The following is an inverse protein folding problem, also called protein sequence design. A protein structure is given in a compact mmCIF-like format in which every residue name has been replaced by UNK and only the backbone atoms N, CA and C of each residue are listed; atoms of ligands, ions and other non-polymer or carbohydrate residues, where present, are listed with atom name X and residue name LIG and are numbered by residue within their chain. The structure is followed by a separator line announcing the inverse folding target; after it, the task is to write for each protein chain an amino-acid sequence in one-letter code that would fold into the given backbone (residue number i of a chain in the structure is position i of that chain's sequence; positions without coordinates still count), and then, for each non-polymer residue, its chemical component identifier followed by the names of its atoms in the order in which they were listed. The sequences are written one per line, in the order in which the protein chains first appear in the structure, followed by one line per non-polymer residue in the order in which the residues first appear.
data_IF_484637189029
#
_entry.id   IF_484637189029
#
_cell.length_a   1.000
_cell.length_b   1.000
_cell.length_c   1.000
_cell.angle_alpha   90.00
_cell.angle_beta   90.00
_cell.angle_gamma   90.00
#
_symmetry.space_group_name_H-M   'P 1'
#
loop_
_entity.id
_entity.type
_entity.pdbx_description
1 polymer ?
#
# COMPACT_ATOMS: atom_id res chain seq x y z
N UNK A 1 69.82 27.23 13.44
CA UNK A 1 69.44 28.15 11.77
C UNK A 1 68.54 27.77 11.67
N UNK A 2 67.21 28.59 12.96
CA UNK A 2 66.54 29.70 12.12
C UNK A 2 66.27 29.71 10.93
N UNK A 3 64.74 30.30 10.42
CA UNK A 3 63.96 30.28 9.88
C UNK A 3 62.44 30.07 10.08
N UNK A 4 62.32 31.40 11.05
CA UNK A 4 60.69 31.69 11.11
C UNK A 4 60.19 32.91 9.63
N UNK A 5 58.78 32.66 9.30
CA UNK A 5 57.88 33.36 8.66
C UNK A 5 56.89 32.36 8.02
N UNK A 6 55.62 32.93 8.17
CA UNK A 6 54.95 34.15 8.65
C UNK A 6 53.59 33.43 9.25
N UNK A 7 53.07 34.56 10.02
CA UNK A 7 51.55 34.36 10.05
C UNK A 7 50.50 34.67 9.01
N UNK A 8 49.61 32.86 8.65
CA UNK A 8 48.39 33.59 8.17
C UNK A 8 47.43 33.65 9.12
N UNK A 9 46.79 35.16 9.04
CA UNK A 9 45.67 35.23 9.63
C UNK A 9 44.43 34.18 9.02
N UNK A 10 44.00 33.44 9.99
CA UNK A 10 42.82 33.07 9.99
C UNK A 10 42.08 34.11 10.38
N UNK A 11 41.21 34.75 9.39
CA UNK A 11 40.35 35.79 9.77
C UNK A 11 39.05 34.44 10.13
N UNK A 12 38.59 35.44 11.00
CA UNK A 12 37.29 34.54 12.10
C UNK A 12 36.01 35.02 10.92
N UNK A 13 35.99 34.02 10.90
CA UNK A 13 34.41 33.96 10.04
C UNK A 13 33.60 33.83 11.32
N UNK A 14 33.03 34.85 10.46
CA UNK A 14 31.61 35.52 11.35
C UNK A 14 30.87 34.29 11.46
N UNK A 15 30.42 33.42 12.31
CA UNK A 15 29.18 32.74 12.20
C UNK A 15 28.21 33.90 12.14
N UNK A 16 27.49 33.62 10.83
CA UNK A 16 26.28 34.57 11.10
C UNK A 16 25.26 33.42 12.11
N UNK A 17 25.07 34.23 13.40
CA UNK A 17 24.15 33.46 14.02
C UNK A 17 22.57 33.83 13.19
N UNK A 18 21.86 32.85 12.48
CA UNK A 18 20.75 32.53 12.41
C UNK A 18 20.03 33.05 13.61
N UNK A 19 19.95 34.44 13.70
CA UNK A 19 18.63 34.43 14.74
C UNK A 19 17.51 33.91 14.09
N UNK A 20 16.89 32.89 14.80
CA UNK A 20 15.56 32.35 14.32
C UNK A 20 14.60 33.53 15.02
N UNK A 21 14.49 34.68 14.13
CA UNK A 21 13.12 35.53 14.27
C UNK A 21 12.09 34.17 14.84
N UNK A 22 11.71 34.17 15.77
CA UNK A 22 10.28 33.36 16.60
C UNK A 22 9.26 34.44 16.14
N UNK A 23 9.36 35.29 15.43
CA UNK A 23 7.87 35.81 15.01
C UNK A 23 7.15 34.67 15.22
N UNK A 24 6.06 35.06 16.59
CA UNK A 24 4.93 34.25 16.92
C UNK A 24 4.02 34.97 15.56
N UNK A 25 3.68 33.91 14.20
CA UNK A 25 2.54 33.55 13.86
C UNK A 25 1.19 33.75 14.89
N UNK A 26 0.90 35.08 14.77
CA UNK A 26 -0.56 35.01 15.74
C UNK A 26 -1.37 33.84 14.65
N UNK A 27 -1.47 32.35 15.00
CA UNK A 27 -2.14 31.83 14.37
C UNK A 27 -3.77 32.09 14.94
N UNK A 28 -4.53 33.10 14.58
CA UNK A 28 -6.00 32.80 14.34
C UNK A 28 -5.99 31.70 13.88
N UNK A 29 -5.88 30.43 14.24
CA UNK A 29 -5.99 29.26 13.47
C UNK A 29 -7.61 28.87 13.82
N UNK A 30 -8.52 29.29 13.24
CA UNK A 30 -9.77 28.72 13.44
C UNK A 30 -9.59 26.68 13.64
N UNK A 31 -9.91 26.43 14.65
CA UNK A 31 -9.76 25.02 14.71
C UNK A 31 -10.52 24.72 13.33
N UNK A 32 -9.93 23.82 11.95
CA UNK A 32 -10.65 23.45 11.14
C UNK A 32 -11.44 22.19 11.99
N UNK A 33 -12.82 21.99 11.60
CA UNK A 33 -13.87 21.15 12.16
C UNK A 33 -13.65 19.73 11.95
N UNK A 34 -13.26 18.15 12.05
CA UNK A 34 -13.61 17.37 10.97
C UNK A 34 -14.35 17.72 10.20
N UNK A 35 -15.54 18.35 10.37
CA UNK A 35 -16.61 18.39 9.88
C UNK A 35 -16.47 18.91 8.46
N UNK A 36 -15.90 20.19 8.21
CA UNK A 36 -15.48 20.51 7.11
C UNK A 36 -14.14 19.91 6.27
N UNK A 37 -13.22 19.33 6.98
CA UNK A 37 -12.39 18.50 5.99
C UNK A 37 -13.32 17.16 5.61
N UNK A 38 -14.03 16.88 6.44
CA UNK A 38 -14.52 15.95 5.83
C UNK A 38 -15.29 16.12 4.25
N UNK A 39 -15.98 17.32 4.04
CA UNK A 39 -16.81 17.98 3.23
C UNK A 39 -15.58 18.39 1.63
N UNK A 40 -14.25 19.00 2.28
CA UNK A 40 -13.51 19.24 1.14
C UNK A 40 -13.18 18.38 0.50
N UNK A 41 -13.33 16.85 1.11
CA UNK A 41 -11.99 15.78 0.56
C UNK A 41 -13.64 14.26 0.48
N UNK A 42 -14.97 14.71 0.40
CA UNK A 42 -16.11 14.07 0.52
C UNK A 42 -15.98 12.70 -1.40
N UNK A 43 -15.65 12.97 -1.92
CA UNK A 43 -15.47 12.55 -2.93
C UNK A 43 -14.46 10.92 -2.96
N UNK A 44 -13.15 11.73 -2.59
CA UNK A 44 -11.81 11.21 -2.35
C UNK A 44 -12.33 10.34 -1.38
N UNK A 45 -12.57 10.40 -0.27
CA UNK A 45 -13.16 9.30 0.67
C UNK A 45 -14.03 8.78 0.62
N UNK A 46 -15.03 8.57 -0.32
CA UNK A 46 -16.26 7.62 -0.96
C UNK A 46 -15.53 6.54 -1.66
N UNK A 47 -14.36 7.31 -2.76
CA UNK A 47 -13.51 6.12 -3.91
C UNK A 47 -13.12 4.88 -2.99
N UNK A 48 -12.18 5.89 -2.09
CA UNK A 48 -11.38 5.38 -1.15
C UNK A 48 -12.40 3.66 -0.02
N UNK A 49 -13.17 4.89 0.65
CA UNK A 49 -14.27 3.92 1.02
C UNK A 49 -14.82 2.74 -0.09
N UNK A 50 -15.14 3.25 -1.17
CA UNK A 50 -15.64 1.80 -2.40
C UNK A 50 -14.36 0.71 -2.38
N UNK A 51 -13.25 1.30 -2.74
CA UNK A 51 -11.80 0.70 -3.15
C UNK A 51 -12.01 -0.57 -1.75
N UNK A 52 -11.90 -0.28 -0.71
CA UNK A 52 -11.36 -0.88 0.55
C UNK A 52 -12.43 -1.82 0.81
N UNK A 53 -14.13 -1.29 0.52
CA UNK A 53 -14.97 -2.69 0.51
C UNK A 53 -15.09 -3.66 -0.62
N UNK A 54 -14.34 -3.50 -1.59
CA UNK A 54 -14.81 -4.61 -2.72
C UNK A 54 -13.12 -5.34 -2.24
N UNK A 55 -12.12 -4.46 -2.01
CA UNK A 55 -10.96 -5.27 -1.83
C UNK A 55 -11.52 -6.23 -0.35
N UNK A 56 -12.16 -5.64 0.66
CA UNK A 56 -12.55 -6.23 1.72
C UNK A 56 -13.82 -7.80 1.00
N UNK A 57 -14.18 -7.45 0.35
CA UNK A 57 -15.17 -8.40 -0.64
C UNK A 57 -14.14 -9.38 -0.49
N UNK A 58 -13.61 -9.23 -1.68
CA UNK A 58 -12.56 -10.15 -2.26
C UNK A 58 -11.50 -10.89 -1.55
N UNK A 59 -10.81 -10.47 -0.64
CA UNK A 59 -10.40 -11.08 0.54
C UNK A 59 -11.68 -11.76 1.25
N UNK A 60 -12.76 -11.62 1.55
CA UNK A 60 -13.37 -12.41 2.20
C UNK A 60 -14.23 -13.79 0.98
N UNK A 61 -14.59 -13.71 -0.07
CA UNK A 61 -14.87 -14.08 -1.44
C UNK A 61 -13.14 -15.46 -1.35
N UNK A 62 -12.20 -15.13 -1.23
CA UNK A 62 -11.34 -16.27 -1.25
C UNK A 62 -11.03 -16.82 -0.32
N UNK A 63 -10.92 -16.52 1.21
CA UNK A 63 -11.39 -17.10 1.91
C UNK A 63 -12.72 -18.38 2.15
N UNK A 64 -13.67 -17.69 1.43
CA UNK A 64 -14.88 -19.10 1.73
C UNK A 64 -15.17 -19.04 0.50
N UNK A 65 -15.58 -18.71 -0.14
CA UNK A 65 -16.06 -19.16 -1.66
C UNK A 65 -15.17 -19.92 -2.68
N UNK A 66 -15.99 -20.73 -3.37
CA UNK A 66 -15.36 -21.72 -5.07
C UNK A 66 -16.06 -21.58 -6.04
N UNK A 67 -17.35 -21.03 -6.12
CA UNK A 67 -17.99 -20.63 -6.53
C UNK A 67 -19.23 -19.32 -6.67
N UNK A 68 -19.66 -19.01 -7.25
CA UNK A 68 -20.53 -17.61 -7.03
C UNK A 68 -19.88 -16.56 -6.24
N UNK A 69 -19.20 -15.79 -6.69
CA UNK A 69 -18.15 -15.09 -6.13
C UNK A 69 -19.38 -14.11 -6.07
N UNK A 70 -19.82 -13.48 -6.73
CA UNK A 70 -20.30 -12.21 -6.81
C UNK A 70 -21.84 -12.36 -6.37
N UNK A 71 -22.38 -13.70 -6.23
CA UNK A 71 -23.77 -14.08 -4.86
C UNK A 71 -24.54 -13.84 -6.21
N UNK A 72 -24.65 -13.69 -7.49
CA UNK A 72 -25.54 -13.73 -8.71
C UNK A 72 -26.64 -14.97 -8.25
N UNK A 73 -26.54 -15.71 -7.56
CA UNK A 73 -27.92 -16.48 -7.15
C UNK A 73 -27.54 -16.49 -5.30
N UNK A 74 -28.82 -16.78 -4.45
CA UNK A 74 -29.16 -17.19 -3.52
C UNK A 74 -27.82 -17.96 -3.06
N UNK A 75 -27.11 -17.21 -1.98
CA UNK A 75 -25.85 -18.24 -1.84
C UNK A 75 -25.91 -19.74 -1.24
N UNK A 76 -25.02 -20.59 -1.43
CA UNK A 76 -25.83 -22.24 -1.02
C UNK A 76 -24.42 -22.98 -0.27
N UNK A 77 -24.58 -23.85 0.54
CA UNK A 77 -23.58 -24.50 1.74
C UNK A 77 -22.13 -25.06 -0.13
N UNK A 78 -22.84 -25.46 -1.03
CA UNK A 78 -21.69 -25.59 -2.03
C UNK A 78 -21.32 -24.65 -2.87
N UNK A 79 -21.57 -23.58 -2.69
CA UNK A 79 -20.61 -22.26 -2.88
C UNK A 79 -19.36 -22.10 -2.01
N UNK A 80 -19.28 -22.74 -1.03
CA UNK A 80 -18.09 -22.78 -0.19
C UNK A 80 -17.19 -23.04 -0.08
N UNK A 81 -15.99 -22.98 -0.22
CA UNK A 81 -15.09 -23.97 0.21
C UNK A 81 -14.81 -24.81 1.28
N UNK A 82 -14.86 -26.25 0.89
CA UNK A 82 -14.67 -27.74 1.68
C UNK A 82 -13.78 -27.89 2.97
N UNK A 83 -12.60 -26.78 2.67
CA UNK A 83 -11.63 -26.31 3.81
C UNK A 83 -11.59 -24.61 3.41
N UNK A 84 -11.77 -24.31 5.00
CA UNK A 84 -11.49 -22.87 5.70
C UNK A 84 -10.47 -22.76 5.63
N UNK A 85 -9.78 -21.70 4.95
CA UNK A 85 -7.84 -21.85 5.24
C UNK A 85 -7.75 -19.51 4.55
N UNK A 86 -6.71 -19.65 5.75
CA UNK A 86 -6.58 -18.12 5.97
C UNK A 86 -6.81 -17.44 6.80
N UNK A 87 -6.79 -16.18 7.00
CA UNK A 87 -6.84 -15.35 8.34
C UNK A 87 -7.15 -14.30 7.38
N UNK A 88 -8.75 -13.68 8.70
CA UNK A 88 -9.46 -12.48 8.47
C UNK A 88 -8.92 -11.39 8.97
N UNK A 89 -8.70 -11.74 10.51
CA UNK A 89 -8.18 -10.83 11.65
C UNK A 89 -7.70 -9.73 11.15
N UNK A 90 -6.51 -9.68 10.44
CA UNK A 90 -5.70 -8.89 10.22
C UNK A 90 -5.71 -7.93 8.93
N UNK A 91 -6.79 -8.95 8.04
CA UNK A 91 -7.09 -8.07 6.45
C UNK A 91 -7.62 -6.80 6.41
N UNK A 92 -8.85 -6.19 6.94
CA UNK A 92 -9.20 -5.11 6.88
C UNK A 92 -8.46 -4.23 7.00
N UNK A 93 -7.60 -4.53 8.04
CA UNK A 93 -6.60 -3.19 8.48
C UNK A 93 -5.59 -2.85 7.20
N UNK A 94 -5.26 -4.37 6.78
CA UNK A 94 -3.99 -4.06 5.40
C UNK A 94 -4.70 -2.93 4.61
N UNK A 95 -5.86 -3.89 3.60
CA UNK A 95 -7.04 -3.10 3.07
C UNK A 95 -7.13 -1.48 3.29
N UNK A 96 -7.43 -0.83 4.53
CA UNK A 96 -7.49 0.10 5.20
C UNK A 96 -6.22 0.56 4.60
N UNK A 97 -4.95 0.12 4.90
CA UNK A 97 -3.74 0.63 4.95
C UNK A 97 -3.39 1.31 3.23
N UNK A 98 -3.15 -0.09 2.67
CA UNK A 98 -3.35 -0.20 1.00
C UNK A 98 -4.38 1.30 0.07
N UNK A 99 -5.36 1.02 0.92
CA UNK A 99 -6.05 2.15 -0.10
C UNK A 99 -5.73 3.49 -0.10
N UNK A 100 -5.15 3.95 1.44
CA UNK A 100 -4.63 5.23 1.72
C UNK A 100 -3.35 5.40 1.11
N UNK A 101 -2.76 4.43 1.09
CA UNK A 101 -1.52 4.39 0.37
C UNK A 101 -1.47 4.87 -1.22
N UNK A 102 -2.20 3.89 -1.99
CA UNK A 102 -2.78 3.85 -3.13
C UNK A 102 -3.41 5.43 -3.00
N UNK A 103 -4.53 5.81 -2.59
CA UNK A 103 -4.50 7.28 -2.77
C UNK A 103 -3.45 8.78 -2.65
N UNK A 104 -2.43 8.02 -1.68
CA UNK A 104 -1.08 9.14 -1.49
C UNK A 104 -0.26 8.99 -2.65
N UNK A 105 -0.15 7.66 -3.21
CA UNK A 105 0.69 7.62 -4.52
C UNK A 105 0.07 8.04 -5.83
N UNK A 106 -0.97 8.22 -5.79
CA UNK A 106 -1.78 8.64 -7.05
C UNK A 106 -1.77 10.37 -7.20
N UNK A 107 -1.64 10.66 -5.88
CA UNK A 107 -1.91 11.93 -5.51
C UNK A 107 -1.02 13.39 -5.51
N UNK A 108 -0.10 12.58 -4.79
CA UNK A 108 1.45 13.03 -4.59
C UNK A 108 2.69 12.57 -5.95
N UNK A 109 2.30 11.27 -6.78
CA UNK A 109 3.16 11.02 -7.47
C UNK A 109 4.40 10.30 -7.03
N UNK A 110 4.48 9.83 -5.87
CA UNK A 110 5.14 8.98 -4.67
C UNK A 110 5.76 8.27 -5.75
N UNK A 111 6.87 7.79 -5.20
CA UNK A 111 7.39 6.25 -5.20
C UNK A 111 7.36 5.43 -4.15
N UNK A 112 6.59 4.38 -3.65
CA UNK A 112 6.16 3.56 -2.94
C UNK A 112 6.18 1.95 -2.98
N UNK A 113 6.45 1.71 -2.07
CA UNK A 113 6.14 0.19 -1.88
C UNK A 113 5.88 -0.53 -0.44
N UNK A 114 5.00 -1.55 -0.29
CA UNK A 114 4.51 -1.63 0.88
C UNK A 114 5.37 -2.94 1.51
N UNK A 115 5.73 -3.05 2.92
CA UNK A 115 5.94 -4.17 3.48
C UNK A 115 4.86 -4.59 4.52
N UNK A 116 4.34 -5.89 4.39
CA UNK A 116 3.16 -6.07 4.68
C UNK A 116 4.14 -7.07 6.31
N UNK A 117 3.69 -6.48 7.21
CA UNK A 117 3.97 -7.46 8.52
C UNK A 117 3.63 -8.53 8.82
N UNK A 118 2.03 -8.54 8.90
CA UNK A 118 1.51 -9.70 9.32
C UNK A 118 1.34 -10.34 7.97
N UNK A 119 2.14 -11.32 7.22
CA UNK A 119 2.34 -11.71 6.00
C UNK A 119 1.26 -12.69 6.05
N UNK A 120 0.10 -13.04 7.17
CA UNK A 120 -0.83 -14.21 7.19
C UNK A 120 -2.26 -13.62 6.30
N UNK A 121 -1.76 -12.19 6.25
CA UNK A 121 -3.22 -11.40 5.28
C UNK A 121 -2.66 -10.95 4.09
N UNK A 122 -1.90 -12.60 3.41
CA UNK A 122 -1.78 -12.58 1.78
C UNK A 122 -2.98 -12.13 1.16
N UNK A 123 -4.47 -12.94 1.62
CA UNK A 123 -5.67 -12.14 0.89
C UNK A 123 -6.01 -11.10 0.76
N UNK A 124 -5.80 -10.23 1.61
CA UNK A 124 -5.38 -8.92 1.78
C UNK A 124 -5.21 -8.26 0.26
N UNK A 125 -3.59 -8.60 0.16
CA UNK A 125 -2.63 -8.39 -0.72
C UNK A 125 -2.96 -8.33 -1.96
N UNK A 126 -3.22 -9.65 -2.45
CA UNK A 126 -3.87 -10.07 -3.49
C UNK A 126 -5.19 -9.48 -3.97
N UNK A 127 -6.04 -9.67 -3.31
CA UNK A 127 -7.14 -8.68 -3.96
C UNK A 127 -6.35 -7.15 -4.22
N UNK A 128 -5.98 -6.55 -3.36
CA UNK A 128 -5.40 -5.61 -4.27
C UNK A 128 -4.91 -5.45 -5.52
N UNK A 129 -3.73 -6.45 -5.68
CA UNK A 129 -3.01 -6.62 -6.42
C UNK A 129 -3.68 -6.72 -8.12
N UNK A 130 -4.45 -7.82 -7.77
CA UNK A 130 -5.95 -8.53 -8.14
C UNK A 130 -6.40 -6.91 -9.30
N UNK A 131 -7.12 -5.85 -8.24
CA UNK A 131 -7.94 -5.01 -8.65
C UNK A 131 -7.12 -3.71 -9.34
N UNK A 132 -5.65 -3.42 -8.88
CA UNK A 132 -4.71 -2.93 -10.00
C UNK A 132 -4.08 -3.29 -10.77
N UNK A 133 -4.44 -5.13 -11.53
CA UNK A 133 -3.93 -5.41 -12.71
C UNK A 133 -2.90 -5.91 -12.45
N UNK A 134 -1.82 -5.97 -11.64
CA UNK A 134 -0.73 -6.46 -11.50
C UNK A 134 -0.81 -7.65 -11.43
N UNK A 135 -1.68 -8.58 -10.67
CA UNK A 135 -2.09 -10.17 -10.84
C UNK A 135 -2.66 -10.70 -12.23
N UNK A 136 -2.84 -9.81 -13.30
CA UNK A 136 -3.40 -10.50 -14.32
C UNK A 136 -2.16 -10.09 -15.55
N UNK A 137 -1.22 -9.01 -15.27
CA UNK A 137 0.03 -9.02 -16.06
C UNK A 137 1.21 -10.42 -15.80
N UNK A 138 1.08 -10.82 -14.68
CA UNK A 138 2.16 -11.94 -14.47
C UNK A 138 0.93 -12.94 -14.68
N UNK A 139 -0.07 -13.29 -14.03
CA UNK A 139 -1.54 -14.42 -14.34
C UNK A 139 -2.58 -14.26 -15.31
N UNK A 140 -2.15 -14.22 -16.65
CA UNK A 140 -3.17 -13.68 -17.71
C UNK A 140 -4.33 -14.69 -17.66
N UNK A 141 -5.06 -15.14 -16.88
CA UNK A 141 -5.76 -16.25 -16.92
C UNK A 141 -7.00 -15.22 -16.15
N UNK A 142 -5.96 -14.50 -15.02
CA UNK A 142 -6.77 -13.88 -13.56
C UNK A 142 -7.43 -12.26 -14.39
N UNK A 143 -8.07 -12.12 -15.15
CA UNK A 143 -8.44 -11.27 -16.01
C UNK A 143 -9.96 -10.58 -15.71
N UNK A 144 -9.89 -9.06 -16.02
CA UNK A 144 -10.80 -8.78 -15.22
C UNK A 144 -13.03 -9.00 -16.12
N UNK A 145 -12.95 -10.31 -15.35
CA UNK A 145 -13.96 -11.05 -16.22
C UNK A 145 -14.57 -11.82 -15.22
N UNK A 146 -15.84 -12.32 -15.30
CA UNK A 146 -16.12 -13.60 -14.50
C UNK A 146 -15.54 -14.74 -14.29
N UNK A 147 -14.70 -15.09 -15.40
CA UNK A 147 -14.15 -16.28 -15.66
C UNK A 147 -12.66 -15.91 -14.78
N UNK A 148 -11.88 -14.91 -15.17
CA UNK A 148 -10.96 -14.66 -14.26
C UNK A 148 -10.94 -14.40 -13.10
N UNK A 149 -12.21 -13.59 -12.52
CA UNK A 149 -12.70 -13.62 -10.85
C UNK A 149 -12.94 -14.58 -10.21
N UNK A 150 -13.46 -15.45 -10.75
CA UNK A 150 -13.67 -16.97 -10.68
C UNK A 150 -12.91 -17.19 -10.33
N UNK A 151 -11.67 -17.83 -10.96
CA UNK A 151 -10.52 -18.24 -10.67
C UNK A 151 -9.53 -18.24 -9.79
N UNK A 152 -9.51 -16.34 -9.83
CA UNK A 152 -8.76 -15.46 -8.53
C UNK A 152 -9.32 -16.21 -7.58
N UNK A 153 -10.23 -16.15 -6.66
CA UNK A 153 -10.98 -16.33 -5.80
C UNK A 153 -10.65 -17.71 -5.25
N UNK A 154 -11.14 -18.56 -6.45
CA UNK A 154 -10.70 -20.34 -5.71
C UNK A 154 -9.42 -20.54 -5.69
N UNK A 155 -8.39 -19.52 -6.23
CA UNK A 155 -6.85 -20.34 -6.14
C UNK A 155 -6.26 -19.98 -4.44
N UNK A 156 -6.75 -18.95 -4.06
CA UNK A 156 -6.42 -19.16 -2.47
C UNK A 156 -6.24 -20.18 -1.45
N UNK A 157 -5.75 -20.54 -1.33
CA UNK A 157 -5.18 -21.60 -0.28
C UNK A 157 -5.84 -22.79 -1.04
N UNK A 158 -5.94 -23.08 -1.89
CA UNK A 158 -6.42 -24.39 -2.65
C UNK A 158 -4.71 -25.02 -3.36
N UNK A 159 -5.12 -26.20 -3.64
CA UNK A 159 -4.16 -27.24 -3.95
C UNK A 159 -3.71 -26.92 -5.49
N UNK A 160 -2.39 -26.18 -5.48
CA UNK A 160 -1.67 -25.75 -6.55
C UNK A 160 -2.07 -24.49 -6.91
N UNK A 161 -2.90 -23.68 -5.73
CA UNK A 161 -2.89 -22.30 -5.89
C UNK A 161 -2.20 -21.67 -5.15
N UNK A 162 -2.50 -20.24 -4.67
CA UNK A 162 -1.84 -19.34 -3.74
C UNK A 162 -1.81 -19.68 -2.40
N UNK A 163 -0.40 -20.05 -1.69
CA UNK A 163 -0.32 -19.72 -0.17
C UNK A 163 -1.21 -19.12 0.23
N UNK A 164 -1.68 -19.01 1.80
CA UNK A 164 -2.14 -18.31 2.81
C UNK A 164 -1.41 -17.18 3.55
N UNK A 165 0.30 -17.10 3.42
CA UNK A 165 0.82 -16.20 3.54
C UNK A 165 1.62 -15.62 2.36
N UNK A 166 2.01 -13.91 2.10
CA UNK A 166 2.72 -13.81 1.28
C UNK A 166 3.82 -14.65 0.91
N UNK A 167 4.37 -14.36 -0.10
CA UNK A 167 5.52 -16.06 -0.83
C UNK A 167 6.16 -15.06 -2.15
N UNK A 168 7.75 -15.41 -2.57
CA UNK A 168 8.48 -14.85 -3.20
C UNK A 168 7.74 -14.63 -4.61
N UNK A 169 6.82 -15.65 -5.00
CA UNK A 169 5.88 -15.44 -6.52
C UNK A 169 4.86 -14.50 -6.64
N UNK A 170 4.59 -13.89 -5.42
CA UNK A 170 3.50 -12.43 -5.51
C UNK A 170 4.26 -11.30 -5.63
N UNK A 171 4.24 -11.07 -6.90
CA UNK A 171 4.25 -9.05 -7.17
C UNK A 171 4.67 -8.58 -6.62
N UNK A 172 5.57 -7.58 -6.31
CA UNK A 172 5.92 -6.94 -5.02
C UNK A 172 6.46 -7.22 -3.72
N UNK A 173 6.29 -8.28 -3.42
CA UNK A 173 6.47 -9.56 -2.25
C UNK A 173 8.17 -9.29 -2.00
N UNK A 174 8.84 -8.67 -1.18
CA UNK A 174 10.02 -8.46 -0.69
C UNK A 174 10.06 -9.24 1.18
N UNK A 175 8.95 -9.12 1.77
CA UNK A 175 8.79 -9.72 3.06
C UNK A 175 7.86 -10.61 2.62
N UNK A 176 7.56 -11.89 3.13
CA UNK A 176 6.79 -12.94 3.39
C UNK A 176 5.99 -12.64 4.78
N UNK A 177 6.49 -12.57 5.56
CA UNK A 177 6.01 -11.82 7.52
C UNK A 177 5.12 -13.92 7.68
N UNK A 178 5.50 -14.33 7.19
CA UNK A 178 5.37 -15.97 7.99
C UNK A 178 5.80 -15.94 9.35
N UNK A 179 7.35 -15.70 9.61
CA UNK A 179 7.81 -15.83 11.29
C UNK A 179 7.78 -14.44 11.04
N UNK A 180 7.44 -13.73 11.86
CA UNK A 180 7.01 -11.80 12.58
C UNK A 180 8.57 -11.56 12.92
N UNK A 181 8.69 -10.34 12.76
CA UNK A 181 9.94 -9.71 13.82
C UNK A 181 10.48 -8.96 12.80
N UNK A 182 10.66 -9.43 11.36
CA UNK A 182 11.61 -8.55 10.62
C UNK A 182 11.14 -7.57 9.41
N UNK A 183 9.79 -7.01 9.51
CA UNK A 183 9.35 -6.12 8.45
C UNK A 183 9.57 -4.74 8.45
N UNK A 184 10.53 -4.64 9.59
CA UNK A 184 10.78 -2.99 9.94
C UNK A 184 12.25 -2.97 9.28
N UNK A 185 12.92 -4.11 9.59
CA UNK A 185 14.44 -4.14 9.37
C UNK A 185 14.48 -4.38 7.89
N UNK A 186 13.86 -5.34 7.31
CA UNK A 186 13.63 -5.27 5.82
C UNK A 186 13.08 -3.79 5.11
N UNK A 187 12.16 -2.77 5.71
CA UNK A 187 11.77 -1.90 5.35
C UNK A 187 12.83 -0.84 5.13
N UNK A 188 13.61 -0.73 6.25
CA UNK A 188 14.91 0.06 6.18
C UNK A 188 16.49 -0.22 5.52
N UNK A 189 15.99 -1.83 5.11
CA UNK A 189 17.31 -2.37 4.36
C UNK A 189 16.80 -1.93 2.82
N UNK A 190 15.97 -1.90 2.14
CA UNK A 190 14.95 -1.58 1.44
C UNK A 190 15.04 -0.37 1.12
N UNK A 191 14.89 0.73 2.14
CA UNK A 191 15.20 2.05 1.51
C UNK A 191 16.37 2.45 1.89
N UNK A 192 17.86 1.78 2.31
CA UNK A 192 18.65 2.42 2.39
C UNK A 192 19.67 2.38 0.77
N UNK A 193 19.90 3.78 0.68
CA UNK A 193 20.68 4.51 -0.92
C UNK A 193 19.71 4.39 -1.83
N UNK A 194 18.29 4.31 -1.57
CA UNK A 194 17.09 3.89 -2.22
C UNK A 194 16.84 5.31 -2.67
N UNK A 195 17.45 6.18 -3.48
CA UNK A 195 17.24 8.03 -3.87
C UNK A 195 16.24 7.94 -4.88
N UNK A 196 14.62 8.08 -5.52
CA UNK A 196 14.70 8.36 -6.50
C UNK A 196 14.29 10.00 -6.92
N UNK A 197 15.14 10.74 -7.77
CA UNK A 197 14.89 11.60 -7.88
C UNK A 197 13.60 12.16 -8.95
N UNK A 198 12.36 12.77 -8.27
CA UNK A 198 11.40 12.96 -9.07
C UNK A 198 11.44 13.49 -10.67
N UNK A 199 12.30 14.01 -10.95
CA UNK A 199 12.40 14.76 -12.35
C UNK A 199 12.37 13.97 -13.88
N UNK A 200 11.94 12.46 -13.82
CA UNK A 200 12.29 11.98 -14.55
C UNK A 200 10.97 11.01 -15.05
N UNK A 201 9.89 11.14 -14.35
CA UNK A 201 8.63 10.54 -14.35
C UNK A 201 7.57 11.17 -15.41
N UNK A 202 6.81 10.59 -16.52
CA UNK A 202 5.67 10.74 -17.49
C UNK A 202 4.66 10.68 -16.22
N UNK A 203 3.81 11.82 -15.69
CA UNK A 203 2.64 11.97 -15.19
C UNK A 203 1.58 10.42 -15.90
N UNK A 204 1.07 9.72 -14.43
CA UNK A 204 -0.05 9.02 -14.48
C UNK A 204 -1.28 9.32 -15.00
N UNK A 205 -2.00 8.98 -15.80
CA UNK A 205 -2.99 9.38 -16.21
C UNK A 205 -4.23 9.33 -15.11
N UNK A 206 -4.85 9.82 -15.22
CA UNK A 206 -6.64 10.02 -14.25
C UNK A 206 -7.17 8.65 -13.78
N UNK A 207 -7.43 8.26 -12.98
CA UNK A 207 -8.60 6.81 -13.25
C UNK A 207 -9.74 7.65 -13.67
N UNK A 208 -10.13 6.64 -14.71
CA UNK A 208 -11.12 6.85 -15.49
C UNK A 208 -11.56 5.42 -15.14
N UNK A 209 -12.74 5.31 -14.09
CA UNK A 209 -13.94 4.30 -13.61
C UNK A 209 -14.40 4.05 -15.10
N UNK A 210 -14.54 2.51 -15.22
CA UNK A 210 -15.25 1.99 -16.01
C UNK A 210 -17.02 2.06 -15.92
#
# INVERSE_FOLDING_TARGET
MFGSMKNCNIEQEQYMAVEISTTRVSATAHPLSIQEIRQSHDAELDDIARFRRVTNYLTAAELYLKSNVLLQQPLKPEDIKDRLLGHWGTSPGINLIYAHLNHLIMRYDIDMFLVTGPGHGAPANLANLYLEGTLHDYYPELSFGWEGLEKFVRRFSWPGGFPSHLYPGVPGTIHEGGELGYALATAFGAAMDSYTSTATRSPIPPFTAP
#
